data_IF_718372374176
#
_entry.id   IF_718372374176
#
_cell.length_a   1.000
_cell.length_b   1.000
_cell.length_c   1.000
_cell.angle_alpha   90.00
_cell.angle_beta   90.00
_cell.angle_gamma   90.00
#
_symmetry.space_group_name_H-M   'P 1'
#
loop_
_entity.id
_entity.type
_entity.pdbx_description
1 polymer ?
#
# COMPACT_ATOMS: atom_id res chain seq x y z
N UNK A 1 -6.36 -21.74 -19.42
CA UNK A 1 -5.03 -21.35 -18.81
C UNK A 1 -5.10 -20.60 -18.13
N UNK A 2 -5.55 -19.99 -16.50
CA UNK A 2 -5.28 -19.29 -15.24
C UNK A 2 -4.56 -19.78 -14.39
N UNK A 3 -3.66 -19.99 -14.30
CA UNK A 3 -2.61 -20.06 -13.20
C UNK A 3 -3.10 -18.83 -12.39
N UNK A 4 -3.91 -18.93 -11.08
CA UNK A 4 -4.26 -18.24 -10.04
C UNK A 4 -2.57 -17.68 -9.65
N UNK A 5 -2.34 -16.39 -9.85
CA UNK A 5 -1.66 -15.95 -9.21
C UNK A 5 -1.90 -15.29 -7.66
N UNK A 6 -2.04 -16.79 -6.93
CA UNK A 6 -2.14 -16.83 -5.84
C UNK A 6 -1.18 -16.50 -4.82
N UNK A 7 -0.51 -15.05 -5.15
CA UNK A 7 0.84 -14.62 -4.14
C UNK A 7 0.56 -14.10 -2.62
N UNK A 8 1.35 -15.15 -1.42
CA UNK A 8 0.41 -14.98 -0.68
C UNK A 8 0.25 -13.57 0.10
N UNK A 9 -1.34 -13.51 -0.12
CA UNK A 9 -1.75 -12.05 0.41
C UNK A 9 -1.87 -12.71 2.18
N UNK A 10 -1.15 -11.33 2.94
CA UNK A 10 -1.07 -11.19 3.90
C UNK A 10 -2.15 -12.01 5.00
N UNK A 11 -2.69 -12.35 5.94
CA UNK A 11 -3.80 -13.02 6.62
C UNK A 11 -4.45 -11.70 6.97
N UNK A 12 -5.89 -11.91 6.99
CA UNK A 12 -6.87 -10.31 7.12
C UNK A 12 -6.28 -9.71 8.25
N UNK A 13 -5.69 -10.47 9.79
CA UNK A 13 -5.61 -10.00 10.90
C UNK A 13 -4.72 -8.59 10.50
N UNK A 14 -3.51 -8.13 10.19
CA UNK A 14 -3.13 -7.74 9.57
C UNK A 14 -3.11 -6.02 8.02
N UNK A 15 -4.75 -5.99 7.62
CA UNK A 15 -4.97 -5.67 7.02
C UNK A 15 -5.63 -4.22 7.97
N UNK A 16 -5.00 -2.89 6.71
CA UNK A 16 -4.77 -1.54 7.60
C UNK A 16 -6.66 -1.45 7.71
N UNK A 17 -7.24 -0.48 8.97
CA UNK A 17 -8.35 -0.63 9.36
C UNK A 17 -8.66 0.56 8.66
N UNK A 18 -10.08 0.83 7.47
CA UNK A 18 -10.06 2.09 6.79
C UNK A 18 -9.93 2.05 5.64
N UNK A 19 -8.51 1.22 5.75
CA UNK A 19 -7.97 1.31 3.96
C UNK A 19 -7.98 0.25 3.59
N UNK A 20 -9.11 -0.22 2.33
CA UNK A 20 -9.34 -1.20 1.79
C UNK A 20 -8.46 -1.28 0.93
N UNK A 21 -8.12 -2.80 0.80
CA UNK A 21 -7.13 -3.15 -0.53
C UNK A 21 -7.97 -4.20 -1.63
N UNK A 22 -8.01 -3.69 -2.60
CA UNK A 22 -8.80 -4.35 -3.71
C UNK A 22 -8.26 -4.71 -4.55
N UNK A 23 -6.86 -4.91 -4.68
CA UNK A 23 -5.80 -5.46 -5.42
C UNK A 23 -4.16 -5.75 -4.96
N UNK A 24 -3.63 -7.06 -4.83
CA UNK A 24 -2.60 -7.13 -4.19
C UNK A 24 -1.76 -8.13 -5.12
N UNK A 25 -0.67 -7.96 -5.88
CA UNK A 25 0.05 -9.44 -6.57
C UNK A 25 1.58 -9.04 -5.80
N UNK A 26 2.44 -9.28 -6.41
CA UNK A 26 4.47 -9.77 -6.35
C UNK A 26 4.90 -8.35 -6.43
N UNK A 27 4.10 -7.28 -7.18
CA UNK A 27 4.28 -5.61 -7.71
C UNK A 27 3.71 -4.76 -7.35
N UNK A 28 2.01 -5.36 -7.55
CA UNK A 28 1.34 -3.94 -7.30
C UNK A 28 0.58 -4.37 -5.97
N UNK A 29 0.04 -3.05 -4.99
CA UNK A 29 -0.80 -3.00 -4.16
C UNK A 29 -1.55 -1.91 -4.17
N UNK A 30 -3.20 -1.97 -4.90
CA UNK A 30 -4.11 -0.69 -4.90
C UNK A 30 -4.89 -1.21 -3.63
N UNK A 31 -5.19 0.17 -3.46
CA UNK A 31 -6.13 0.25 -2.36
C UNK A 31 -7.23 1.23 -2.83
N UNK A 32 -8.27 1.11 -2.27
CA UNK A 32 -9.28 2.60 -1.99
C UNK A 32 -9.02 3.60 -1.30
N UNK A 33 -8.16 4.79 -1.02
CA UNK A 33 -8.34 5.60 -0.39
C UNK A 33 -9.29 6.72 0.26
N UNK A 34 -9.72 6.57 1.55
CA UNK A 34 -10.77 7.23 1.65
C UNK A 34 -10.21 9.03 1.42
N UNK A 35 -11.36 9.61 1.94
CA UNK A 35 -10.81 11.22 2.28
C UNK A 35 -10.31 11.30 3.29
N UNK A 36 -9.54 12.54 3.65
CA UNK A 36 -9.09 12.44 5.18
C UNK A 36 -7.99 12.27 5.64
N UNK A 37 -7.63 11.21 4.60
CA UNK A 37 -6.29 10.43 5.09
C UNK A 37 -4.91 10.51 3.63
N UNK A 38 -3.87 11.12 4.77
CA UNK A 38 -2.62 11.27 3.54
C UNK A 38 -2.65 10.39 3.06
N UNK A 39 -1.83 10.81 1.46
CA UNK A 39 -1.04 9.82 0.86
C UNK A 39 0.07 9.51 1.62
N UNK A 40 1.32 10.14 1.54
CA UNK A 40 2.54 10.36 2.43
C UNK A 40 2.40 11.01 3.67
N UNK A 41 3.56 11.10 4.31
CA UNK A 41 3.40 11.49 5.38
C UNK A 41 3.93 12.91 5.22
N UNK A 42 3.31 14.08 6.31
CA UNK A 42 4.00 15.75 6.43
C UNK A 42 4.71 15.33 7.85
N UNK A 43 5.55 16.90 7.54
CA UNK A 43 6.46 16.75 9.52
C UNK A 43 5.40 17.26 10.43
N UNK A 44 4.51 16.99 10.31
CA UNK A 44 2.73 17.32 11.22
C UNK A 44 2.31 15.77 11.68
N UNK A 45 2.20 15.07 10.63
CA UNK A 45 1.50 13.47 10.53
C UNK A 45 1.99 12.46 9.62
N UNK A 46 3.60 11.63 10.43
CA UNK A 46 4.31 10.87 9.47
C UNK A 46 3.60 9.49 9.58
N UNK A 47 2.75 9.19 10.53
CA UNK A 47 1.94 7.85 10.99
C UNK A 47 0.63 7.37 10.30
N UNK A 48 -0.34 8.59 10.26
CA UNK A 48 -2.04 8.39 9.76
C UNK A 48 -1.73 8.53 8.48
N UNK A 49 -1.44 7.55 7.03
CA UNK A 49 -0.50 8.21 5.95
C UNK A 49 -1.04 6.66 5.31
N UNK A 50 -1.60 6.62 4.13
CA UNK A 50 -1.61 5.11 3.13
C UNK A 50 -0.21 4.36 3.04
N UNK A 51 0.97 5.20 3.12
CA UNK A 51 1.96 4.72 2.98
C UNK A 51 2.45 3.82 4.34
N UNK A 52 2.26 4.69 5.33
CA UNK A 52 2.62 4.21 6.56
C UNK A 52 2.37 2.99 7.22
N UNK A 53 0.77 3.07 7.04
CA UNK A 53 -0.08 1.78 7.10
C UNK A 53 0.20 0.52 6.15
N UNK A 54 0.28 0.39 4.89
CA UNK A 54 0.55 0.03 3.86
C UNK A 54 1.75 -0.94 3.96
N UNK A 55 2.80 -0.20 4.29
CA UNK A 55 4.37 -0.42 5.07
C UNK A 55 4.32 -1.25 6.12
N UNK A 56 3.20 -1.40 7.42
CA UNK A 56 3.15 -2.05 8.33
C UNK A 56 2.20 -3.54 7.75
N UNK A 57 1.26 -3.56 7.04
CA UNK A 57 0.47 -4.25 6.35
C UNK A 57 1.71 -5.32 5.80
N UNK A 58 2.89 -4.60 4.55
CA UNK A 58 3.77 -5.67 4.38
C UNK A 58 4.14 -6.25 4.84
N UNK A 59 4.83 -5.29 5.97
CA UNK A 59 5.85 -6.19 7.23
C UNK A 59 5.40 -7.35 7.86
N UNK A 60 3.91 -7.43 8.33
CA UNK A 60 3.24 -8.08 9.26
C UNK A 60 3.29 -8.41 10.57
N UNK A 61 3.85 -6.97 11.10
CA UNK A 61 4.46 -6.99 12.40
C UNK A 61 5.72 -7.27 12.88
N UNK A 62 6.77 -7.34 11.57
CA UNK A 62 7.86 -7.78 11.75
C UNK A 62 9.03 -7.17 11.38
N UNK A 63 9.66 -6.53 12.31
CA UNK A 63 10.25 -5.22 12.43
C UNK A 63 11.23 -5.17 11.46
N UNK A 64 12.27 -6.73 11.68
CA UNK A 64 13.21 -7.31 10.49
C UNK A 64 12.96 -6.95 9.00
N UNK A 65 11.93 -7.22 8.44
CA UNK A 65 11.21 -7.43 7.27
C UNK A 65 11.89 -6.13 6.46
N UNK A 66 11.93 -6.85 5.07
CA UNK A 66 12.82 -5.95 4.16
C UNK A 66 11.28 -5.60 3.38
N UNK A 67 10.36 -5.79 3.50
CA UNK A 67 9.21 -5.95 2.31
C UNK A 67 8.66 -4.27 3.13
N UNK A 68 8.64 -3.27 1.64
CA UNK A 68 8.15 -2.35 2.01
C UNK A 68 6.97 -1.66 0.30
N UNK A 69 6.27 -1.03 0.45
CA UNK A 69 5.31 -0.28 -0.84
C UNK A 69 6.60 0.95 -1.02
N UNK A 70 6.34 1.18 -2.68
CA UNK A 70 6.68 2.49 -3.08
C UNK A 70 5.69 3.48 -3.71
N UNK A 71 5.58 4.48 -3.43
CA UNK A 71 4.81 5.85 -3.65
C UNK A 71 5.39 5.76 -4.96
N UNK A 72 4.19 5.90 -5.84
CA UNK A 72 4.47 5.73 -7.11
C UNK A 72 3.78 7.07 -8.15
N UNK A 73 2.81 7.39 -7.34
CA UNK A 73 1.66 8.86 -7.09
C UNK A 73 1.29 9.00 -6.22
N UNK A 74 0.10 10.40 -5.47
CA UNK A 74 -0.44 10.67 -4.58
C UNK A 74 -1.65 11.25 -5.42
N UNK A 75 -2.93 11.42 -4.05
CA UNK A 75 -3.86 11.69 -4.36
C UNK A 75 -4.14 12.80 -2.92
N UNK A 76 -4.73 13.78 -3.09
CA UNK A 76 -4.29 15.08 -1.99
C UNK A 76 -5.44 14.25 -0.78
N UNK A 77 -5.36 14.88 0.40
CA UNK A 77 -6.01 13.88 1.57
C UNK A 77 -7.11 14.64 1.17
N UNK A 78 -8.09 15.29 1.17
CA UNK A 78 -9.59 14.79 0.71
C UNK A 78 -10.23 14.06 -0.49
N UNK A 79 -8.95 14.02 -1.69
CA UNK A 79 -9.15 12.76 -2.49
C UNK A 79 -10.16 11.71 -2.02
N UNK A 80 -11.17 11.22 -2.17
CA UNK A 80 -11.45 9.97 -2.14
C UNK A 80 -10.96 9.07 -3.59
N UNK A 81 -10.35 8.12 -3.83
CA UNK A 81 -9.79 7.46 -5.15
C UNK A 81 -9.05 6.03 -5.29
N UNK A 82 -8.95 5.24 -6.39
CA UNK A 82 -7.75 4.44 -6.29
C UNK A 82 -6.50 4.64 -5.95
N UNK A 83 -5.90 4.03 -5.21
CA UNK A 83 -3.95 4.56 -4.70
C UNK A 83 -3.33 3.29 -5.21
N UNK A 84 -2.59 3.47 -6.17
CA UNK A 84 -1.64 2.38 -6.93
C UNK A 84 -0.07 2.53 -5.87
N UNK A 85 0.42 1.64 -5.63
CA UNK A 85 1.51 0.82 -4.53
C UNK A 85 2.47 -0.01 -5.23
N UNK A 86 3.93 0.50 -5.81
CA UNK A 86 4.65 -0.63 -6.08
C UNK A 86 5.04 -1.47 -5.00
N UNK A 87 5.42 -2.80 -5.02
CA UNK A 87 5.50 -3.68 -4.35
C UNK A 87 7.68 -4.01 -4.34
N UNK A 88 7.62 -3.91 -5.63
CA UNK A 88 9.23 -4.06 -5.93
C UNK A 88 9.95 -2.96 -6.74
N UNK A 89 10.69 -2.64 -6.44
CA UNK A 89 11.73 -1.53 -7.36
C UNK A 89 12.07 -1.61 -8.86
N UNK A 90 11.37 -2.92 -9.55
CA UNK A 90 11.46 -2.72 -10.83
C UNK A 90 9.76 -2.01 -11.17
N UNK A 91 8.83 -2.59 -10.48
CA UNK A 91 7.85 -1.92 -10.61
C UNK A 91 7.72 -0.47 -10.34
N UNK A 92 7.92 0.34 -9.45
CA UNK A 92 7.96 1.62 -9.10
C UNK A 92 9.15 1.95 -10.56
N UNK A 93 9.74 1.47 -10.42
CA UNK A 93 10.46 2.45 -12.01
C UNK A 93 9.78 2.04 -13.34
N UNK A 94 9.20 1.37 -13.22
CA UNK A 94 7.97 1.28 -14.21
C UNK A 94 6.96 1.94 -14.30
N UNK A 95 6.62 2.42 -13.21
CA UNK A 95 5.61 3.38 -12.88
C UNK A 95 6.03 4.63 -12.77
N UNK A 96 7.19 5.41 -12.76
CA UNK A 96 7.53 6.47 -12.62
C UNK A 96 7.54 7.31 -13.89
#
# INVERSE_FOLDING_TARGET
MNAQHKGMRPPKKHQPRGLPILYEDKDLLIVDKPPGLLTVGTDRDKTRTAHYLLNDYVRRGNPKSRNRVYVVHRLDRDTSCLLVFAKSEAAKTFLQ
#
